data_IF_019566784903
#
_entry.id   IF_019566784903
#
_cell.length_a   1.000
_cell.length_b   1.000
_cell.length_c   1.000
_cell.angle_alpha   90.00
_cell.angle_beta   90.00
_cell.angle_gamma   90.00
#
_symmetry.space_group_name_H-M   'P 1'
#
loop_
_entity.id
_entity.type
_entity.pdbx_description
1 polymer ?
#
# COMPACT_ATOMS: atom_id res chain seq x y z
N UNK A 1 10.57 2.44 12.15
CA UNK A 1 10.40 1.76 10.64
C UNK A 1 8.28 1.65 10.03
N UNK A 2 8.03 2.56 9.10
CA UNK A 2 6.42 2.22 9.21
C UNK A 2 6.41 1.50 7.64
N UNK A 3 5.66 0.57 7.75
CA UNK A 3 5.06 -0.70 7.19
C UNK A 3 3.47 -0.04 6.36
N UNK A 4 3.61 -0.20 4.94
CA UNK A 4 2.21 0.50 4.01
C UNK A 4 2.05 -0.74 3.31
N UNK A 5 1.19 -1.61 3.29
CA UNK A 5 0.32 -2.35 2.59
C UNK A 5 -0.55 -1.57 1.42
N UNK A 6 -0.51 -1.99 0.19
CA UNK A 6 -1.19 -1.05 -0.71
C UNK A 6 -1.74 -2.53 -1.58
N UNK A 7 -2.80 -1.69 -2.43
CA UNK A 7 -3.98 -3.39 -3.39
C UNK A 7 -4.55 -2.22 -4.18
N UNK A 8 -4.33 -2.71 -5.56
CA UNK A 8 -4.96 -2.33 -6.48
C UNK A 8 -6.10 -2.44 -6.80
N UNK A 9 -7.27 -1.99 -7.56
CA UNK A 9 -8.26 -1.85 -7.81
C UNK A 9 -8.43 -3.17 -9.24
N UNK A 10 -6.97 -3.16 -9.61
CA UNK A 10 -7.63 -4.14 -10.87
C UNK A 10 -6.96 -5.25 -11.14
N UNK A 11 -7.40 -5.93 -11.50
CA UNK A 11 -6.60 -7.72 -11.19
C UNK A 11 -6.09 -8.01 -12.32
N UNK A 12 -5.41 -7.06 -13.34
CA UNK A 12 -4.07 -7.29 -14.45
C UNK A 12 -3.29 -6.64 -14.92
N UNK A 13 -2.21 -7.28 -14.32
CA UNK A 13 -0.89 -6.16 -14.58
C UNK A 13 -0.97 -5.93 -16.84
N UNK A 14 -0.64 -5.39 -17.16
CA UNK A 14 -0.64 -5.16 -18.81
C UNK A 14 0.93 -5.52 -18.64
N UNK A 15 1.65 -5.78 -20.02
CA UNK A 15 3.27 -5.23 -20.32
C UNK A 15 3.16 -4.28 -20.66
N UNK A 16 2.65 -3.29 -20.10
CA UNK A 16 2.91 -1.65 -20.55
C UNK A 16 2.49 -0.86 -19.03
N UNK A 17 2.02 -1.45 -18.21
CA UNK A 17 1.50 -0.64 -17.10
C UNK A 17 1.14 -2.12 -15.66
N UNK A 18 2.30 -1.79 -14.41
CA UNK A 18 2.14 -3.00 -13.67
C UNK A 18 1.41 -1.94 -12.35
N UNK A 19 0.85 -2.47 -11.71
CA UNK A 19 0.00 -1.55 -10.61
C UNK A 19 1.27 -1.07 -9.25
N UNK A 20 2.54 -2.15 -9.47
CA UNK A 20 3.59 -1.45 -8.73
C UNK A 20 4.37 0.00 -9.27
N UNK A 21 3.75 0.43 -10.43
CA UNK A 21 4.20 1.65 -10.90
C UNK A 21 3.35 2.53 -10.46
N UNK A 22 2.20 2.84 -10.24
CA UNK A 22 1.48 3.47 -9.60
C UNK A 22 1.60 3.48 -8.10
N UNK A 23 1.98 2.88 -7.63
CA UNK A 23 2.27 2.72 -6.50
C UNK A 23 3.49 3.52 -6.06
N UNK A 24 4.45 2.94 -7.06
CA UNK A 24 5.76 3.63 -6.91
C UNK A 24 5.36 5.43 -6.48
N UNK A 25 4.44 5.96 -7.94
CA UNK A 25 4.22 6.83 -7.86
C UNK A 25 3.81 7.91 -6.66
N UNK A 26 2.70 7.11 -5.75
CA UNK A 26 2.27 7.87 -4.99
C UNK A 26 3.53 8.01 -4.11
N UNK A 27 4.36 6.98 -3.67
CA UNK A 27 5.24 7.37 -2.96
C UNK A 27 6.51 8.61 -3.47
N UNK A 28 6.87 8.27 -4.62
CA UNK A 28 7.41 9.69 -5.10
C UNK A 28 6.75 10.86 -5.29
N UNK A 29 5.58 11.19 -5.30
CA UNK A 29 5.15 12.31 -5.24
C UNK A 29 4.57 12.75 -3.61
N UNK A 30 5.11 11.83 -2.52
CA UNK A 30 4.71 12.15 -1.24
C UNK A 30 6.25 12.46 -0.67
N UNK A 31 7.44 11.79 -1.82
CA UNK A 31 8.37 12.31 -0.83
C UNK A 31 8.81 13.50 -1.74
N UNK A 32 8.37 14.29 -2.68
CA UNK A 32 8.53 15.14 -3.58
C UNK A 32 7.80 16.50 -2.94
N UNK A 33 6.56 15.97 -2.47
CA UNK A 33 5.67 17.12 -1.56
C UNK A 33 6.87 17.77 -0.34
N UNK A 34 7.61 16.45 0.60
CA UNK A 34 7.68 16.31 1.65
C UNK A 34 9.55 16.68 1.55
N UNK A 35 9.99 17.12 0.49
CA UNK A 35 11.54 17.17 0.62
C UNK A 35 12.31 15.86 1.25
N UNK A 36 11.47 14.79 0.43
CA UNK A 36 12.54 13.42 0.97
C UNK A 36 12.93 13.12 -0.16
N UNK A 37 13.98 12.01 0.00
CA UNK A 37 14.28 11.62 -0.63
C UNK A 37 14.84 9.46 -0.82
N UNK A 38 13.64 8.86 -1.77
CA UNK A 38 13.67 7.22 -1.23
C UNK A 38 14.37 6.73 -2.11
N UNK A 39 15.11 5.66 -1.01
CA UNK A 39 16.47 5.29 -1.70
C UNK A 39 16.34 3.56 -0.96
N UNK A 40 16.92 2.62 -1.78
CA UNK A 40 17.45 1.19 -1.07
C UNK A 40 17.24 1.10 0.18
N UNK A 41 18.04 1.71 0.67
CA UNK A 41 18.03 2.17 2.36
C UNK A 41 17.11 2.01 3.23
N UNK A 42 16.07 3.05 2.78
CA UNK A 42 15.40 3.65 3.16
C UNK A 42 13.68 3.34 3.45
N UNK A 43 13.73 2.57 1.92
CA UNK A 43 12.33 2.52 0.93
C UNK A 43 13.07 0.98 0.30
N UNK A 44 11.81 -0.20 1.10
CA UNK A 44 12.07 -1.49 -0.05
C UNK A 44 10.94 -2.12 -0.12
N UNK A 45 10.50 -2.62 -0.79
CA UNK A 45 9.51 -3.92 -1.10
C UNK A 45 9.91 -4.86 -0.21
N UNK A 46 8.58 -5.08 0.95
CA UNK A 46 8.67 -6.64 1.77
C UNK A 46 8.42 -8.29 1.17
N UNK A 47 7.33 -7.33 0.20
CA UNK A 47 6.10 -8.52 -0.19
C UNK A 47 5.75 -7.52 -1.20
N UNK A 48 5.21 -8.92 -2.36
CA UNK A 48 4.87 -7.97 -3.78
C UNK A 48 4.03 -9.29 -4.23
N UNK A 49 3.14 -9.18 -4.89
CA UNK A 49 2.13 -10.20 -5.52
C UNK A 49 1.12 -9.83 -6.72
N UNK A 50 2.11 -9.53 -7.71
CA UNK A 50 1.71 -9.01 -8.69
C UNK A 50 0.56 -9.76 -9.41
N UNK A 51 0.27 -11.35 -9.53
CA UNK A 51 -0.40 -12.12 -9.81
C UNK A 51 -1.71 -12.33 -9.18
N UNK A 52 -3.01 -11.78 -10.31
CA UNK A 52 -4.20 -12.20 -9.28
C UNK A 52 -4.58 -10.57 -8.93
N UNK A 53 -4.76 -10.04 -7.81
CA UNK A 53 -5.18 -8.93 -7.20
C UNK A 53 -3.87 -8.60 -6.56
N UNK A 54 -3.39 -7.50 -7.53
CA UNK A 54 -2.08 -6.77 -7.31
C UNK A 54 -1.91 -6.13 -5.75
N UNK A 55 -0.94 -6.67 -4.79
CA UNK A 55 -0.92 -6.10 -3.99
C UNK A 55 1.00 -5.98 -3.42
N UNK A 56 1.05 -4.64 -2.73
CA UNK A 56 2.25 -4.93 -2.05
C UNK A 56 2.34 -4.20 -0.80
N UNK A 57 3.61 -4.47 -0.40
CA UNK A 57 4.02 -4.00 1.36
C UNK A 57 5.36 -3.60 1.22
N UNK A 58 5.30 -2.47 1.57
CA UNK A 58 6.75 -1.30 1.65
C UNK A 58 6.80 -1.06 3.19
N UNK A 59 8.28 -1.30 3.28
CA UNK A 59 9.14 -0.88 4.31
C UNK A 59 10.02 0.49 4.12
N UNK A 60 9.13 1.54 5.25
CA UNK A 60 9.52 2.54 5.01
C UNK A 60 10.38 3.30 6.34
N UNK A 61 11.50 3.95 6.14
CA UNK A 61 11.98 4.93 7.21
C UNK A 61 12.06 6.27 6.88
N UNK A 62 12.53 7.25 7.79
CA UNK A 62 12.73 8.47 7.91
C UNK A 62 11.41 9.25 6.94
N UNK A 63 10.10 8.63 7.64
CA UNK A 63 9.13 8.91 6.81
C UNK A 63 8.01 9.86 8.30
N UNK A 64 7.47 10.97 8.42
CA UNK A 64 6.44 11.06 9.50
C UNK A 64 5.30 9.99 9.07
N UNK A 65 4.71 9.47 10.61
CA UNK A 65 3.66 8.98 10.06
C UNK A 65 2.77 10.08 10.08
N UNK A 66 2.13 10.54 11.05
CA UNK A 66 1.15 11.51 10.66
C UNK A 66 1.35 12.57 9.47
N UNK A 67 2.40 12.71 8.92
CA UNK A 67 2.37 13.63 7.56
C UNK A 67 1.83 12.71 6.20
N UNK A 68 2.43 11.28 6.57
CA UNK A 68 2.00 10.41 5.51
C UNK A 68 0.31 9.83 6.01
N UNK A 69 -0.03 9.84 6.82
CA UNK A 69 -1.49 9.80 7.26
C UNK A 69 -2.61 10.51 6.50
N UNK A 70 -2.28 11.70 6.80
CA UNK A 70 -2.73 13.48 6.20
C UNK A 70 -3.16 13.14 5.19
N UNK A 71 -1.49 12.80 4.03
CA UNK A 71 -1.43 12.60 2.78
C UNK A 71 -2.55 11.92 2.50
N UNK A 72 -2.04 10.60 2.44
CA UNK A 72 -3.29 9.55 2.29
C UNK A 72 -4.54 9.41 2.21
N UNK A 73 -5.28 10.26 3.43
CA UNK A 73 -6.32 10.56 3.50
C UNK A 73 -6.66 11.79 2.30
N UNK A 74 -6.01 12.22 1.93
CA UNK A 74 -6.20 13.92 0.86
C UNK A 74 -5.78 13.03 -0.35
N UNK A 75 -5.73 12.06 -0.69
CA UNK A 75 -5.37 11.20 -2.42
C UNK A 75 -6.22 11.20 -3.17
N UNK A 76 -6.56 11.21 -4.70
CA UNK A 76 -7.42 10.83 -5.12
C UNK A 76 -7.12 9.33 -5.47
N UNK A 77 -7.86 8.44 -4.74
CA UNK A 77 -7.21 7.09 -4.81
C UNK A 77 -7.18 6.45 -6.22
N UNK A 78 -8.22 7.20 -7.06
CA UNK A 78 -8.45 6.69 -9.11
C UNK A 78 -6.85 7.18 -9.44
N UNK A 79 -6.26 7.84 -8.86
CA UNK A 79 -5.12 8.21 -9.83
C UNK A 79 -4.23 7.34 -9.54
N UNK A 80 -4.12 6.50 -8.50
CA UNK A 80 -3.14 5.64 -8.36
C UNK A 80 -3.92 4.18 -8.17
N UNK A 81 -5.16 3.61 -9.06
CA UNK A 81 -6.03 2.52 -9.04
C UNK A 81 -5.74 1.98 -7.58
N UNK A 82 -5.69 2.79 -6.63
CA UNK A 82 -5.91 1.86 -5.09
C UNK A 82 -7.46 1.37 -4.81
N UNK A 83 -7.49 0.24 -4.37
CA UNK A 83 -8.11 -0.18 -3.68
C UNK A 83 -8.35 0.02 -1.90
N UNK A 84 -7.13 -0.30 -1.38
CA UNK A 84 -6.93 -0.46 0.18
C UNK A 84 -5.61 0.21 0.47
N UNK A 85 -5.34 0.82 1.06
CA UNK A 85 -4.30 1.21 2.04
C UNK A 85 -4.27 0.70 3.40
N UNK A 86 -3.21 0.36 3.86
CA UNK A 86 -2.65 0.21 5.15
C UNK A 86 -1.44 0.36 6.02
N UNK A 87 -1.70 1.01 6.60
CA UNK A 87 -0.50 1.60 7.22
C UNK A 87 -0.13 1.77 8.87
N UNK A 88 1.07 0.46 9.07
CA UNK A 88 1.48 0.44 10.57
C UNK A 88 2.46 1.51 10.75
N UNK A 89 2.30 1.96 12.02
CA UNK A 89 3.59 3.04 12.44
C UNK A 89 4.10 2.74 13.78
N UNK A 90 4.87 1.90 14.00
CA UNK A 90 4.76 0.79 15.59
C UNK A 90 3.58 0.47 15.91
N UNK A 91 2.91 1.30 17.15
CA UNK A 91 1.75 0.36 17.74
C UNK A 91 0.66 1.09 16.78
N UNK A 92 0.68 2.34 16.67
CA UNK A 92 -0.37 2.26 15.07
C UNK A 92 -0.80 2.19 13.95
N UNK A 93 -1.82 1.11 14.05
CA UNK A 93 -2.08 1.09 12.37
C UNK A 93 -3.81 1.67 11.62
N UNK A 94 -3.67 2.18 10.63
CA UNK A 94 -4.48 2.65 10.31
C UNK A 94 -5.01 2.45 8.96
N UNK A 95 -6.17 2.34 8.28
CA UNK A 95 -6.37 1.73 7.12
C UNK A 95 -7.44 2.22 6.31
N UNK A 96 -7.33 2.79 4.79
CA UNK A 96 -7.85 3.79 3.91
C UNK A 96 -9.05 2.39 3.09
N UNK A 97 -10.29 2.38 2.73
CA UNK A 97 -10.50 1.87 1.83
C UNK A 97 -10.92 2.92 0.42
N UNK A 98 -10.34 3.05 -0.10
CA UNK A 98 -9.83 3.85 -1.43
C UNK A 98 -10.78 3.64 -2.64
N UNK A 99 -11.26 2.72 -2.59
CA UNK A 99 -12.89 2.10 -3.91
C UNK A 99 -13.85 2.09 -3.03
N UNK A 100 -15.14 2.78 -3.71
CA UNK A 100 -16.48 2.56 -3.30
C UNK A 100 -17.22 1.03 -2.60
N UNK A 101 -16.14 0.02 -3.59
CA UNK A 101 -16.48 -1.40 -3.19
C UNK A 101 -15.71 -1.89 -2.54
N UNK A 102 -15.05 -1.12 -1.51
CA UNK A 102 -14.18 -1.91 -0.73
C UNK A 102 -14.16 -2.54 0.54
N UNK A 103 -14.34 -4.07 0.81
CA UNK A 103 -13.87 -4.53 1.25
C UNK A 103 -12.82 -4.85 2.60
N UNK A 104 -12.75 -4.08 4.02
CA UNK A 104 -10.94 -3.99 4.42
C UNK A 104 -11.02 -5.53 4.79
N UNK A 105 -12.18 -6.18 5.46
CA UNK A 105 -11.64 -7.31 6.18
C UNK A 105 -11.32 -8.52 4.96
N UNK A 106 -11.43 -8.40 3.69
CA UNK A 106 -10.74 -9.13 2.90
C UNK A 106 -8.92 -8.91 2.59
N UNK A 107 -8.75 -7.82 3.21
CA UNK A 107 -7.24 -7.68 3.19
C UNK A 107 -6.62 -7.26 4.62
N UNK A 108 -7.13 -7.41 5.26
CA UNK A 108 -6.79 -7.81 7.24
C UNK A 108 -6.38 -9.25 6.79
N UNK A 109 -5.03 -9.50 6.31
CA UNK A 109 -4.63 -10.88 6.44
C UNK A 109 -5.41 -12.06 7.33
N UNK A 110 -6.00 -12.96 6.66
CA UNK A 110 -6.83 -13.73 7.54
C UNK A 110 -5.55 -14.30 7.78
N UNK A 111 -5.41 -14.80 9.37
CA UNK A 111 -5.10 -16.16 9.77
C UNK A 111 -6.14 -16.79 9.50
N UNK A 112 -5.71 -17.47 8.30
CA UNK A 112 -6.34 -18.51 8.09
C UNK A 112 -5.54 -20.06 8.64
N UNK A 113 -5.93 -19.98 9.37
CA UNK A 113 -5.82 -21.54 10.59
C UNK A 113 -6.52 -22.09 9.79
N UNK A 114 -6.36 -22.68 8.25
CA UNK A 114 -6.87 -23.73 8.08
C UNK A 114 -7.52 -24.65 9.04
N UNK A 115 -8.70 -24.88 9.37
CA UNK A 115 -8.64 -26.37 10.27
C UNK A 115 -8.32 -27.53 9.28
N UNK A 116 -7.37 -28.54 9.65
CA UNK A 116 -7.10 -29.52 9.70
C UNK A 116 -8.32 -30.38 10.22
N UNK A 117 -9.16 -30.72 8.65
CA UNK A 117 -10.55 -31.74 9.09
C UNK A 117 -9.23 -33.28 9.75
N UNK A 118 -9.87 -33.50 10.79
CA UNK A 118 -9.59 -35.00 11.29
C UNK A 118 -9.99 -35.92 10.24
#
# INVERSE_FOLDING_TARGET
MIEVKLVSEHYKDTAEHSALDDFQELFDEFAETHGLHYNKRNFRILESYPNGMPMAKYGIRSTNCEEFRQFLSGIKAQKYHLQYASVKCGPMTFSYCMAFSCNPYEFRGSSTTTPKLK
#
